data_IF_561068493601
#
_entry.id   IF_561068493601
#
_cell.length_a   1.000
_cell.length_b   1.000
_cell.length_c   1.000
_cell.angle_alpha   90.00
_cell.angle_beta   90.00
_cell.angle_gamma   90.00
#
_symmetry.space_group_name_H-M   'P 1'
#
loop_
_entity.id
_entity.type
_entity.pdbx_description
1 polymer ?
#
# COMPACT_ATOMS: atom_id res chain seq x y z
N UNK A 1 33.09 -27.05 15.17
CA UNK A 1 31.79 -26.76 15.07
C UNK A 1 31.39 -25.50 15.25
N UNK A 2 30.93 -25.02 13.78
CA UNK A 2 30.54 -23.59 13.51
C UNK A 2 29.27 -23.93 13.20
N UNK A 3 28.24 -23.03 14.02
CA UNK A 3 26.70 -22.89 13.77
C UNK A 3 26.36 -22.08 12.61
N UNK A 4 25.89 -22.39 11.69
CA UNK A 4 25.10 -21.58 10.94
C UNK A 4 24.61 -20.35 10.88
N UNK A 5 25.11 -19.50 10.57
CA UNK A 5 24.57 -17.70 10.88
C UNK A 5 23.10 -17.89 9.94
N UNK A 6 21.91 -17.75 10.10
CA UNK A 6 20.45 -17.58 9.17
C UNK A 6 20.77 -16.75 8.08
N UNK A 7 20.91 -16.73 7.49
CA UNK A 7 20.61 -15.92 6.37
C UNK A 7 19.27 -15.69 5.85
N UNK A 8 19.00 -14.57 6.60
CA UNK A 8 17.45 -14.36 6.15
C UNK A 8 18.17 -13.58 4.58
N UNK A 9 17.27 -14.21 3.82
CA UNK A 9 17.22 -14.10 1.98
C UNK A 9 16.46 -12.47 2.18
N UNK A 10 17.11 -11.57 1.77
CA UNK A 10 16.97 -9.98 1.62
C UNK A 10 16.88 -10.67 0.26
N UNK A 11 15.49 -10.50 -0.17
CA UNK A 11 14.96 -10.55 -1.51
C UNK A 11 15.52 -8.77 -1.64
N UNK A 12 17.09 -8.78 -2.39
CA UNK A 12 17.58 -7.87 -3.24
C UNK A 12 16.69 -7.63 -4.32
N UNK A 13 15.62 -7.14 -4.96
CA UNK A 13 15.21 -6.91 -6.06
C UNK A 13 16.54 -5.71 -7.18
N UNK A 14 16.64 -6.38 -8.33
CA UNK A 14 17.30 -6.04 -8.99
C UNK A 14 16.67 -5.13 -10.09
N UNK A 15 17.09 -3.60 -9.96
CA UNK A 15 16.06 -2.50 -10.73
C UNK A 15 17.03 -2.97 -12.01
N UNK A 16 16.76 -3.38 -13.00
CA UNK A 16 17.11 -3.17 -14.70
C UNK A 16 17.33 -1.93 -14.65
N UNK A 17 16.23 -0.49 -14.48
CA UNK A 17 16.73 0.48 -14.80
C UNK A 17 15.98 1.55 -13.69
N UNK A 18 17.18 2.14 -12.80
CA UNK A 18 16.69 3.09 -11.47
C UNK A 18 15.31 4.20 -11.96
N UNK A 19 15.70 4.66 -13.25
CA UNK A 19 14.71 5.98 -13.57
C UNK A 19 14.31 5.95 -15.03
N UNK A 20 12.54 6.59 -14.48
CA UNK A 20 11.90 5.99 -15.61
C UNK A 20 11.14 7.88 -15.62
N UNK A 21 11.33 8.03 -17.28
CA UNK A 21 11.05 9.56 -17.87
C UNK A 21 9.50 9.08 -18.33
N UNK A 22 8.58 9.84 -17.81
CA UNK A 22 7.10 9.64 -18.47
C UNK A 22 6.27 11.09 -18.00
N UNK A 23 5.55 11.42 -18.55
CA UNK A 23 4.65 13.00 -18.91
C UNK A 23 3.37 13.15 -18.15
N UNK A 24 3.02 13.51 -17.21
CA UNK A 24 1.67 13.93 -17.04
C UNK A 24 0.48 13.94 -18.19
N UNK A 25 -0.60 13.11 -18.04
CA UNK A 25 -1.66 13.03 -19.11
C UNK A 25 -2.79 12.89 -19.13
N UNK A 26 -4.01 13.42 -19.47
CA UNK A 26 -5.40 13.28 -18.77
C UNK A 26 -5.57 11.87 -18.90
N UNK A 27 -6.82 11.25 -17.60
CA UNK A 27 -7.36 9.76 -17.76
C UNK A 27 -7.90 9.33 -19.12
N UNK A 28 -7.59 8.57 -19.76
CA UNK A 28 -7.84 8.26 -20.97
C UNK A 28 -8.61 7.66 -21.12
N UNK A 29 -9.97 7.21 -20.34
CA UNK A 29 -10.97 6.48 -20.74
C UNK A 29 -11.67 7.31 -19.35
N UNK A 30 -13.06 7.63 -19.85
CA UNK A 30 -14.25 8.12 -19.03
C UNK A 30 -15.06 9.30 -19.92
N UNK A 31 -15.87 9.54 -18.92
CA UNK A 31 -16.89 11.12 -18.96
C UNK A 31 -15.81 12.53 -19.06
N UNK A 32 -14.83 12.10 -17.96
CA UNK A 32 -14.37 13.41 -17.78
C UNK A 32 -12.82 13.75 -17.94
N UNK A 33 -12.56 14.13 -18.90
CA UNK A 33 -11.52 13.98 -19.58
C UNK A 33 -10.65 15.43 -18.93
N UNK A 34 -11.13 16.28 -18.25
CA UNK A 34 -9.95 17.51 -18.19
C UNK A 34 -9.33 16.45 -16.39
N UNK A 35 -9.31 15.74 -15.79
CA UNK A 35 -8.73 15.23 -14.62
C UNK A 35 -7.23 14.70 -15.24
N UNK A 36 -5.97 15.39 -14.27
CA UNK A 36 -4.66 14.82 -14.88
C UNK A 36 -4.63 13.64 -14.17
N UNK A 37 -3.64 12.78 -14.87
CA UNK A 37 -3.22 11.44 -14.22
C UNK A 37 -2.04 11.00 -14.58
N UNK A 38 -1.32 10.07 -14.12
CA UNK A 38 -0.31 9.45 -13.84
C UNK A 38 0.00 7.97 -13.99
N UNK A 39 0.24 7.25 -14.58
CA UNK A 39 -0.35 5.93 -15.12
C UNK A 39 1.26 5.53 -15.17
N UNK A 40 1.33 4.90 -14.05
CA UNK A 40 2.45 3.51 -13.89
C UNK A 40 2.00 2.42 -13.97
N UNK A 41 2.94 1.39 -14.86
CA UNK A 41 2.59 0.10 -15.80
C UNK A 41 4.05 -0.61 -15.97
N UNK A 42 3.53 -1.99 -15.81
CA UNK A 42 5.33 -2.62 -16.39
C UNK A 42 5.24 -3.67 -15.57
N UNK A 43 6.33 -4.58 -15.62
CA UNK A 43 7.13 -5.69 -14.92
C UNK A 43 7.55 -5.06 -14.23
N UNK A 44 8.54 -3.86 -14.58
CA UNK A 44 9.46 -3.02 -13.42
C UNK A 44 8.40 -2.31 -12.14
N UNK A 45 7.44 -3.03 -11.70
CA UNK A 45 6.53 -2.55 -10.48
C UNK A 45 7.01 -3.53 -9.42
N UNK A 46 6.84 -5.06 -10.41
CA UNK A 46 7.13 -6.12 -9.04
C UNK A 46 9.02 -6.13 -9.04
N UNK A 47 9.33 -5.57 -9.86
CA UNK A 47 11.01 -5.81 -9.86
C UNK A 47 11.28 -4.37 -8.88
N UNK A 48 10.50 -3.40 -8.29
CA UNK A 48 11.20 -2.54 -7.86
C UNK A 48 10.28 -3.34 -6.07
N UNK A 49 9.66 -4.37 -6.33
CA UNK A 49 8.47 -4.81 -4.56
C UNK A 49 7.45 -4.29 -4.48
N UNK A 50 6.31 -4.14 -5.72
CA UNK A 50 5.33 -3.46 -5.60
C UNK A 50 4.45 -4.90 -6.58
N UNK A 51 4.07 -5.76 -5.39
CA UNK A 51 2.97 -6.38 -5.87
C UNK A 51 1.38 -6.13 -6.20
N UNK A 52 0.59 -6.99 -7.09
CA UNK A 52 -0.97 -7.06 -7.06
C UNK A 52 -1.48 -6.73 -5.53
N UNK A 53 -2.26 -5.38 -5.54
CA UNK A 53 -2.92 -5.55 -4.03
C UNK A 53 -1.96 -5.06 -2.86
N UNK A 54 -0.74 -5.22 -3.31
CA UNK A 54 -0.33 -4.20 -2.48
C UNK A 54 -0.77 -2.24 -1.49
N UNK A 55 -1.13 -2.45 -0.55
CA UNK A 55 -1.13 -1.60 -0.04
C UNK A 55 0.01 -0.38 0.12
N UNK A 56 -0.95 0.80 -0.65
CA UNK A 56 0.73 1.80 -1.72
C UNK A 56 0.41 3.21 0.17
N UNK A 57 1.12 3.97 0.33
CA UNK A 57 1.45 4.99 1.53
C UNK A 57 2.45 5.84 0.14
N UNK A 58 0.70 7.21 -0.49
CA UNK A 58 1.36 8.36 -0.78
C UNK A 58 1.86 9.27 -0.12
N UNK A 59 3.20 9.98 -0.54
CA UNK A 59 2.97 11.29 -0.13
C UNK A 59 3.31 12.02 -0.85
N UNK A 60 2.36 13.28 -0.34
CA UNK A 60 2.07 14.52 -1.69
C UNK A 60 3.23 15.72 -1.30
N UNK A 61 4.44 16.02 -2.41
CA UNK A 61 4.93 17.19 -1.72
C UNK A 61 5.00 18.31 -3.35
N UNK A 62 5.03 19.82 -2.93
CA UNK A 62 5.12 20.19 -4.26
C UNK A 62 6.21 19.77 -5.01
N UNK A 63 5.58 19.68 -5.93
CA UNK A 63 6.50 18.89 -7.62
C UNK A 63 7.08 17.63 -7.32
N UNK A 64 6.28 16.40 -6.15
CA UNK A 64 6.87 15.35 -5.67
C UNK A 64 5.87 14.43 -5.49
N UNK A 65 6.07 13.19 -5.33
CA UNK A 65 5.36 11.77 -5.43
C UNK A 65 6.06 10.98 -4.34
N UNK A 66 6.00 10.50 -3.58
CA UNK A 66 6.65 9.15 -2.91
C UNK A 66 5.39 8.39 -2.90
N UNK A 67 6.01 7.17 -3.68
CA UNK A 67 5.03 5.86 -3.10
C UNK A 67 5.55 5.04 -2.88
N UNK A 68 5.41 4.31 -1.74
CA UNK A 68 5.87 3.13 -1.03
C UNK A 68 4.68 1.91 -1.07
N UNK A 69 5.38 0.92 -1.44
CA UNK A 69 4.41 -0.45 -0.39
C UNK A 69 4.33 -0.68 0.85
N UNK A 70 3.55 -0.56 1.72
CA UNK A 70 3.09 -0.93 2.76
C UNK A 70 3.41 -2.50 2.48
N UNK A 71 3.87 -2.97 3.78
CA UNK A 71 3.57 -4.19 3.70
C UNK A 71 1.73 -4.37 4.58
N UNK A 72 1.35 -5.16 4.52
CA UNK A 72 -0.26 -5.63 5.19
C UNK A 72 0.11 -6.06 6.76
N UNK A 73 1.12 -6.69 7.36
CA UNK A 73 1.13 -7.21 8.62
C UNK A 73 1.84 -6.18 9.35
N UNK A 74 2.50 -5.00 8.70
CA UNK A 74 2.94 -3.67 9.58
C UNK A 74 1.75 -2.86 9.53
N UNK A 75 0.70 -2.20 8.59
CA UNK A 75 -0.21 -2.04 9.08
C UNK A 75 -1.50 -2.11 9.94
N UNK A 76 -1.53 -3.67 10.06
CA UNK A 76 -1.79 -3.92 11.11
C UNK A 76 -1.52 -3.78 12.49
N UNK A 77 -0.05 -3.69 12.40
CA UNK A 77 0.59 -2.53 13.81
C UNK A 77 -0.01 -1.43 13.76
N UNK A 78 0.48 -0.72 13.35
CA UNK A 78 0.38 0.22 12.91
C UNK A 78 -1.17 1.04 13.59
N UNK A 79 -1.91 0.23 12.86
CA UNK A 79 -3.86 0.63 13.16
C UNK A 79 -3.45 0.02 14.65
N UNK A 80 -3.29 -1.15 15.19
CA UNK A 80 -3.45 -0.74 16.67
C UNK A 80 -2.86 -0.20 17.48
N UNK A 81 -1.42 0.50 17.63
CA UNK A 81 -1.10 1.99 17.73
C UNK A 81 -1.34 2.68 17.48
N UNK A 82 -2.28 3.37 16.81
CA UNK A 82 -2.85 4.34 16.58
C UNK A 82 -4.44 4.12 17.34
N UNK A 83 -5.07 3.50 17.88
CA UNK A 83 -6.24 3.80 18.46
C UNK A 83 -6.71 3.14 19.86
N UNK A 84 -7.78 4.08 20.55
CA UNK A 84 -7.93 4.16 21.74
C UNK A 84 -9.03 3.70 22.46
N UNK A 85 -9.55 2.71 20.94
CA UNK A 85 -11.20 1.88 21.32
C UNK A 85 -11.18 0.61 20.89
N UNK A 86 -11.64 -0.43 21.22
CA UNK A 86 -12.03 -1.67 21.24
C UNK A 86 -12.90 -1.80 19.44
N UNK A 87 -12.09 -2.62 18.25
CA UNK A 87 -12.65 -2.87 17.21
C UNK A 87 -12.59 -4.19 17.34
N UNK A 88 -13.89 -5.07 16.33
CA UNK A 88 -13.65 -5.93 16.18
C UNK A 88 -12.44 -6.75 14.70
N UNK A 89 -12.25 -7.80 15.66
CA UNK A 89 -11.16 -8.54 14.51
C UNK A 89 -11.88 -8.83 12.81
N UNK A 90 -12.96 -8.79 12.98
CA UNK A 90 -13.67 -8.82 11.97
C UNK A 90 -13.83 -7.83 11.01
N UNK A 91 -14.18 -6.74 11.52
CA UNK A 91 -14.42 -5.75 10.85
C UNK A 91 -13.58 -5.20 10.34
N UNK A 92 -12.05 -5.47 10.99
CA UNK A 92 -10.21 -5.17 10.34
C UNK A 92 -10.34 -5.57 9.09
N UNK A 93 -10.65 -7.08 9.56
CA UNK A 93 -10.37 -8.31 8.31
C UNK A 93 -11.23 -7.81 7.01
N UNK A 94 -12.74 -7.63 6.97
CA UNK A 94 -13.46 -6.98 6.20
C UNK A 94 -12.74 -5.80 5.37
N UNK A 95 -12.18 -4.99 6.45
CA UNK A 95 -12.00 -3.37 5.54
C UNK A 95 -10.50 -4.28 5.00
N UNK A 96 -9.62 -4.71 5.41
CA UNK A 96 -8.05 -4.86 4.79
C UNK A 96 -8.82 -5.55 3.34
N UNK A 97 -10.14 -6.65 3.01
CA UNK A 97 -10.46 -6.62 2.21
C UNK A 97 -11.00 -5.83 1.09
N UNK A 98 -11.28 -4.73 1.52
CA UNK A 98 -11.91 -3.56 1.02
C UNK A 98 -11.26 -2.53 0.72
N UNK A 99 -9.75 -2.44 1.07
CA UNK A 99 -8.91 -1.54 0.97
C UNK A 99 -8.69 -0.94 -0.48
N UNK A 100 -8.68 0.65 -1.13
CA UNK A 100 -8.55 1.18 0.06
C UNK A 100 -9.93 1.96 0.15
N UNK A 101 -10.71 1.25 1.93
CA UNK A 101 -11.83 2.30 1.51
C UNK A 101 -11.83 3.24 2.76
N UNK A 102 -13.09 3.06 3.64
CA UNK A 102 -13.17 3.85 4.86
C UNK A 102 -13.85 2.55 5.87
N UNK A 103 -12.68 2.83 7.35
CA UNK A 103 -13.12 1.90 8.46
C UNK A 103 -14.54 2.00 8.62
N UNK A 104 -15.76 1.56 8.45
CA UNK A 104 -16.68 1.73 9.30
C UNK A 104 -16.89 1.26 10.61
N UNK A 105 -17.01 2.74 11.73
CA UNK A 105 -17.31 2.06 12.67
C UNK A 105 -18.24 1.10 13.45
N UNK A 106 -18.43 -0.06 13.45
CA UNK A 106 -19.32 -1.00 14.06
C UNK A 106 -19.78 -0.20 15.29
N UNK A 107 -20.71 -0.34 16.07
CA UNK A 107 -21.07 -0.11 17.40
C UNK A 107 -21.05 -1.52 17.85
N UNK A 108 -19.96 -1.76 18.35
CA UNK A 108 -20.17 -3.37 19.69
C UNK A 108 -21.86 -2.64 20.50
N UNK A 109 -22.75 -3.45 20.42
CA UNK A 109 -23.44 -3.40 20.86
C UNK A 109 -23.27 -3.86 22.57
N UNK A 110 -24.30 -2.62 23.31
CA UNK A 110 -23.98 -2.34 24.39
C UNK A 110 -24.79 -3.80 24.84
N UNK A 111 -23.63 -5.19 25.63
CA UNK A 111 -24.00 -6.03 26.18
C UNK A 111 -24.93 -5.83 27.29
N UNK A 112 -26.16 -5.87 27.63
CA UNK A 112 -27.27 -5.86 28.66
C UNK A 112 -27.17 -6.46 29.40
#
# INVERSE_FOLDING_TARGET
>A
MANAHSNAETCIYKISQPERYQKVVYRPKGPNRTIPAINLSGNWLSEAGFSVNDPLKIRVMPGCLIITAQNLHTLWHCLKSMNQGEWDEIAIVDWLRQFPGELKKTPLGKTR
#
